data_IF_416863355870
#
_entry.id   IF_416863355870
#
_cell.length_a   1.000
_cell.length_b   1.000
_cell.length_c   1.000
_cell.angle_alpha   90.00
_cell.angle_beta   90.00
_cell.angle_gamma   90.00
#
_symmetry.space_group_name_H-M   'P 1'
#
loop_
_entity.id
_entity.type
_entity.pdbx_description
1 polymer ?
#
# COMPACT_ATOMS: atom_id res chain seq x y z
N UNK A 1 17.04 36.17 -12.12
CA UNK A 1 16.35 35.67 -11.74
C UNK A 1 16.29 34.68 -9.86
N UNK A 2 15.52 34.91 -9.21
CA UNK A 2 15.43 34.32 -7.68
C UNK A 2 15.65 32.20 -8.13
N UNK A 3 15.89 31.71 -7.57
CA UNK A 3 16.68 30.59 -7.39
C UNK A 3 14.74 29.44 -7.28
N UNK A 4 14.35 30.06 -6.64
CA UNK A 4 12.71 29.48 -6.60
C UNK A 4 12.17 29.51 -7.85
N UNK A 5 12.01 31.05 -8.45
CA UNK A 5 11.40 31.36 -9.99
C UNK A 5 12.03 30.12 -10.31
N UNK A 6 13.11 30.35 -10.90
CA UNK A 6 13.96 29.20 -11.71
C UNK A 6 13.51 27.61 -12.26
N UNK A 7 13.51 27.65 -10.48
CA UNK A 7 13.01 25.94 -10.47
C UNK A 7 11.38 25.69 -10.56
N UNK A 8 10.52 26.75 -10.89
CA UNK A 8 9.44 27.08 -10.71
C UNK A 8 9.31 26.93 -12.48
N UNK A 9 9.52 27.64 -12.75
CA UNK A 9 9.59 27.87 -14.38
C UNK A 9 10.08 26.61 -15.15
N UNK A 10 11.09 25.96 -14.66
CA UNK A 10 11.55 24.48 -15.26
C UNK A 10 10.64 23.44 -14.64
N UNK A 11 9.66 23.14 -13.78
CA UNK A 11 8.95 22.32 -13.26
C UNK A 11 7.37 22.72 -13.90
N UNK A 12 7.25 23.81 -14.82
CA UNK A 12 5.86 23.83 -15.61
C UNK A 12 6.45 23.84 -16.61
N UNK A 13 7.50 24.42 -17.55
CA UNK A 13 8.15 23.48 -18.69
C UNK A 13 8.10 22.13 -18.94
N UNK A 14 8.49 21.57 -18.12
CA UNK A 14 8.39 19.75 -18.11
C UNK A 14 7.19 19.29 -18.05
N UNK A 15 6.48 20.03 -16.81
CA UNK A 15 4.84 19.63 -16.88
C UNK A 15 3.96 19.94 -18.00
N UNK A 16 4.11 21.10 -18.71
CA UNK A 16 3.30 21.37 -19.87
C UNK A 16 3.76 20.72 -21.51
N UNK A 17 5.13 20.39 -21.53
CA UNK A 17 5.42 19.41 -22.42
C UNK A 17 4.79 18.32 -21.85
N UNK A 18 4.92 17.44 -20.84
CA UNK A 18 4.31 16.51 -20.78
C UNK A 18 2.85 15.92 -21.34
N UNK A 19 2.28 17.37 -20.07
CA UNK A 19 0.65 17.15 -20.42
C UNK A 19 -0.02 17.71 -21.80
N UNK A 20 0.49 18.67 -22.03
CA UNK A 20 -0.38 19.78 -23.02
C UNK A 20 0.38 19.36 -24.40
N UNK A 21 1.38 19.24 -25.13
CA UNK A 21 2.04 19.00 -25.84
C UNK A 21 2.17 17.30 -26.22
N UNK A 22 2.65 16.58 -25.01
CA UNK A 22 2.83 15.71 -25.32
C UNK A 22 1.55 14.46 -24.75
N UNK A 23 0.81 14.02 -24.17
CA UNK A 23 -0.22 13.61 -23.60
C UNK A 23 -0.99 14.34 -24.81
N UNK A 24 -1.51 15.30 -25.11
CA UNK A 24 -2.76 15.48 -25.53
C UNK A 24 -2.74 15.74 -27.22
N UNK A 25 -1.69 16.47 -27.49
CA UNK A 25 -1.41 16.72 -29.00
C UNK A 25 -0.37 15.65 -29.21
N UNK A 26 0.68 15.10 -29.32
CA UNK A 26 1.33 14.51 -29.54
C UNK A 26 2.54 14.96 -29.57
N UNK A 27 2.78 16.39 -29.40
CA UNK A 27 4.27 16.84 -29.86
C UNK A 27 4.97 17.23 -28.74
N UNK A 28 5.21 16.61 -27.56
CA UNK A 28 5.64 16.63 -26.43
C UNK A 28 6.96 15.98 -27.01
N UNK A 29 8.11 16.51 -26.05
CA UNK A 29 9.89 16.51 -25.89
C UNK A 29 9.84 14.68 -26.51
N UNK A 30 9.36 14.10 -25.87
CA UNK A 30 9.00 12.35 -25.57
C UNK A 30 8.62 11.70 -26.94
N UNK A 31 7.49 12.44 -27.82
CA UNK A 31 6.27 11.95 -28.86
C UNK A 31 7.92 12.20 -29.96
N UNK A 32 8.35 12.96 -29.84
CA UNK A 32 9.52 13.94 -31.04
C UNK A 32 10.67 12.81 -31.32
N UNK A 33 11.18 12.79 -30.04
CA UNK A 33 12.43 10.81 -30.01
C UNK A 33 11.56 10.20 -30.24
N UNK A 34 10.89 9.73 -30.11
CA UNK A 34 9.67 8.69 -30.59
C UNK A 34 9.65 8.95 -32.47
N UNK A 35 9.56 9.88 -33.01
CA UNK A 35 9.01 10.34 -33.90
C UNK A 35 10.63 10.06 -34.74
N UNK A 36 11.56 10.28 -33.99
CA UNK A 36 13.16 10.42 -34.93
C UNK A 36 14.05 8.45 -34.89
N UNK A 37 13.27 8.40 -33.55
CA UNK A 37 13.30 6.81 -33.18
C UNK A 37 12.88 5.56 -34.20
N UNK A 38 11.91 6.29 -35.54
CA UNK A 38 11.35 5.83 -36.33
C UNK A 38 9.50 4.84 -35.87
N UNK A 39 9.11 5.51 -34.82
CA UNK A 39 8.38 4.95 -34.20
C UNK A 39 8.39 3.43 -33.73
N UNK A 40 9.59 2.95 -33.10
CA UNK A 40 10.30 2.03 -32.91
C UNK A 40 10.30 2.00 -31.08
N UNK A 41 9.29 2.91 -30.71
CA UNK A 41 9.12 2.54 -28.81
C UNK A 41 7.68 1.72 -29.12
N UNK A 42 7.78 0.83 -27.85
CA UNK A 42 6.69 0.29 -27.79
C UNK A 42 5.25 1.01 -27.33
N UNK A 43 4.52 0.59 -28.36
CA UNK A 43 3.15 1.53 -28.21
C UNK A 43 2.52 2.31 -26.89
N UNK A 44 2.70 1.45 -25.54
CA UNK A 44 2.25 2.56 -25.00
C UNK A 44 3.45 3.27 -24.01
N UNK A 45 4.57 3.15 -24.22
CA UNK A 45 5.70 3.93 -23.47
C UNK A 45 5.79 5.18 -23.42
N UNK A 46 4.97 6.09 -24.49
CA UNK A 46 5.67 7.38 -24.86
C UNK A 46 4.88 8.40 -23.70
N UNK A 47 3.35 7.53 -23.68
CA UNK A 47 2.07 7.92 -22.65
C UNK A 47 2.78 7.77 -21.45
N UNK A 48 2.69 6.57 -21.06
CA UNK A 48 3.72 6.22 -19.55
C UNK A 48 4.47 7.20 -19.14
N UNK A 49 5.68 7.50 -20.36
CA UNK A 49 6.63 8.16 -19.50
C UNK A 49 6.52 9.85 -19.55
N UNK A 50 5.75 9.99 -20.75
CA UNK A 50 4.84 11.50 -19.88
C UNK A 50 3.87 11.71 -18.50
N UNK A 51 3.21 10.81 -18.23
CA UNK A 51 2.65 10.37 -16.98
C UNK A 51 3.74 10.42 -15.82
N UNK A 52 4.44 9.81 -16.01
CA UNK A 52 5.76 10.29 -14.89
C UNK A 52 6.75 11.38 -14.79
N UNK A 53 7.19 12.03 -16.06
CA UNK A 53 7.26 13.32 -16.41
C UNK A 53 6.49 14.61 -15.58
N UNK A 54 5.37 14.22 -15.57
CA UNK A 54 4.26 14.74 -15.56
C UNK A 54 3.95 14.91 -13.72
N UNK A 55 4.14 13.12 -13.32
CA UNK A 55 3.70 13.41 -11.91
C UNK A 55 5.03 13.40 -11.44
N UNK A 56 6.39 13.73 -11.76
CA UNK A 56 7.45 14.42 -11.18
C UNK A 56 7.57 15.55 -11.39
N UNK A 57 7.03 16.38 -12.54
CA UNK A 57 6.99 17.86 -12.26
C UNK A 57 6.16 18.35 -11.64
N UNK A 58 4.89 17.81 -10.67
CA UNK A 58 3.87 17.92 -9.53
C UNK A 58 4.82 17.61 -8.31
N UNK A 59 5.76 16.64 -8.22
CA UNK A 59 6.70 16.28 -6.81
C UNK A 59 7.87 17.66 -6.72
N UNK A 60 8.24 18.34 -8.13
CA UNK A 60 8.82 19.42 -7.82
C UNK A 60 8.32 20.28 -7.38
N UNK A 61 6.71 21.01 -7.94
CA UNK A 61 6.12 21.99 -7.22
C UNK A 61 6.04 21.78 -5.75
N UNK A 62 5.92 20.37 -5.06
CA UNK A 62 5.88 20.19 -3.81
C UNK A 62 6.69 20.97 -3.30
N UNK A 63 7.93 20.40 -3.71
CA UNK A 63 9.55 20.75 -3.31
C UNK A 63 10.03 21.93 -3.18
N UNK A 64 9.37 23.26 -4.58
CA UNK A 64 9.74 24.25 -4.46
C UNK A 64 8.99 25.19 -3.72
N UNK A 65 7.36 24.32 -2.77
CA UNK A 65 6.82 25.05 -1.38
C UNK A 65 8.01 24.65 -0.37
N UNK A 66 8.06 23.46 -0.11
CA UNK A 66 9.58 23.17 1.10
C UNK A 66 10.68 23.92 0.51
N UNK A 67 11.46 24.24 -0.04
CA UNK A 67 12.87 24.65 -0.38
C UNK A 67 13.08 26.03 -0.43
N UNK A 68 12.04 26.84 -1.12
CA UNK A 68 12.43 28.32 -2.16
C UNK A 68 11.26 29.14 -1.50
N UNK A 69 10.23 28.69 -0.49
CA UNK A 69 9.47 29.41 0.24
C UNK A 69 9.51 29.85 1.28
N UNK A 70 9.37 31.08 1.89
CA UNK A 70 10.11 31.42 3.31
C UNK A 70 9.14 30.69 4.30
N UNK A 71 9.86 30.30 5.47
CA UNK A 71 8.84 30.09 6.65
C UNK A 71 7.80 30.85 7.31
N UNK A 72 6.55 31.00 7.41
CA UNK A 72 5.17 31.61 7.27
C UNK A 72 4.02 30.48 7.13
N UNK A 73 2.99 31.38 7.91
CA UNK A 73 1.58 30.68 7.90
C UNK A 73 1.17 30.08 6.40
N UNK A 74 1.20 30.91 5.35
CA UNK A 74 1.17 30.49 4.16
C UNK A 74 2.20 29.51 3.37
N UNK A 75 3.02 29.14 3.80
CA UNK A 75 4.28 27.97 3.81
C UNK A 75 3.52 26.81 4.16
N UNK A 76 3.61 26.95 6.07
CA UNK A 76 2.85 25.64 6.61
C UNK A 76 1.24 25.40 5.59
N UNK A 77 0.31 26.14 5.68
CA UNK A 77 -0.99 25.75 4.78
C UNK A 77 -0.72 25.22 3.13
N UNK A 78 0.15 25.35 2.39
CA UNK A 78 0.94 25.12 1.36
C UNK A 78 1.39 23.29 1.93
N UNK A 79 2.18 23.31 2.29
CA UNK A 79 2.84 22.35 3.01
C UNK A 79 2.03 21.31 3.20
N UNK A 80 0.84 21.19 3.72
CA UNK A 80 -0.36 20.91 4.42
C UNK A 80 -1.40 20.29 3.54
N UNK A 81 -1.53 21.37 2.45
CA UNK A 81 -2.52 21.14 1.23
C UNK A 81 -1.48 19.90 0.03
N UNK A 82 -0.26 20.14 0.58
CA UNK A 82 0.86 19.50 -0.55
C UNK A 82 0.34 18.27 -1.55
N UNK A 83 -0.47 16.85 -0.49
CA UNK A 83 -1.32 15.90 -0.48
C UNK A 83 -2.30 16.44 -1.46
N UNK A 84 -2.90 17.11 -0.95
CA UNK A 84 -4.04 17.37 -2.18
C UNK A 84 -3.59 17.96 -3.54
N UNK A 85 -2.50 18.61 -3.54
CA UNK A 85 -1.80 19.48 -4.66
C UNK A 85 -1.78 18.22 -5.26
N UNK A 86 -0.94 17.19 -5.07
CA UNK A 86 -0.11 15.99 -5.77
C UNK A 86 -1.64 15.41 -6.54
N UNK A 87 -2.77 15.00 -5.73
CA UNK A 87 -3.90 14.02 -6.06
C UNK A 87 -4.21 14.95 -7.42
N UNK A 88 -4.66 16.39 -6.94
CA UNK A 88 -4.80 17.30 -8.57
C UNK A 88 -4.45 17.09 -9.48
N UNK A 89 -3.14 17.25 -9.01
CA UNK A 89 -1.84 16.69 -10.59
C UNK A 89 -2.08 15.61 -11.04
N UNK A 90 -2.44 14.46 -10.68
CA UNK A 90 -2.83 13.31 -10.82
C UNK A 90 -4.13 13.26 -11.51
N UNK A 91 -4.96 13.94 -11.02
CA UNK A 91 -6.18 13.36 -11.80
C UNK A 91 -6.26 14.77 -13.44
N UNK A 92 -5.39 15.68 -13.31
CA UNK A 92 -5.45 16.74 -14.08
C UNK A 92 -4.11 15.57 -15.68
N UNK A 93 -3.37 14.87 -15.02
CA UNK A 93 -2.87 14.43 -16.12
C UNK A 93 -3.70 13.34 -16.76
N UNK A 94 -4.23 12.52 -15.42
CA UNK A 94 -5.32 11.43 -15.91
C UNK A 94 -6.42 11.80 -16.94
N UNK A 95 -7.08 13.25 -16.99
CA UNK A 95 -7.75 14.08 -17.61
C UNK A 95 -7.19 14.22 -19.15
N UNK A 96 -6.32 14.85 -18.88
CA UNK A 96 -5.36 15.66 -20.53
C UNK A 96 -5.11 13.56 -21.20
N UNK A 97 -4.07 12.95 -19.99
CA UNK A 97 -3.86 11.16 -20.86
C UNK A 97 -5.00 11.06 -21.55
N UNK A 98 -6.46 10.36 -20.95
CA UNK A 98 -7.78 10.09 -21.29
C UNK A 98 -8.04 11.02 -22.77
N UNK A 99 -8.42 12.37 -22.53
CA UNK A 99 -8.54 13.48 -23.87
C UNK A 99 -7.83 12.59 -24.91
N UNK A 100 -6.22 13.06 -24.73
CA UNK A 100 -5.14 12.57 -25.92
C UNK A 100 -5.40 11.38 -26.29
N UNK A 101 -5.50 10.43 -25.85
CA UNK A 101 -6.31 8.98 -26.03
C UNK A 101 -7.35 8.65 -26.92
N UNK A 102 -7.95 9.79 -26.94
CA UNK A 102 -9.96 9.98 -26.98
C UNK A 102 -10.52 8.45 -26.39
N UNK A 103 -10.35 8.17 -25.25
CA UNK A 103 -10.98 7.25 -24.31
C UNK A 103 -11.83 8.38 -23.25
N UNK A 104 -12.28 7.51 -22.60
CA UNK A 104 -13.26 7.91 -21.01
C UNK A 104 -13.36 7.15 -19.96
N UNK A 105 -12.73 7.85 -18.56
CA UNK A 105 -12.87 6.66 -17.22
C UNK A 105 -14.36 7.78 -16.61
N UNK A 106 -14.81 6.85 -15.73
CA UNK A 106 -15.59 7.16 -14.95
C UNK A 106 -15.26 6.44 -13.49
N UNK A 107 -14.99 7.63 -12.79
CA UNK A 107 -14.11 7.37 -11.48
C UNK A 107 -15.74 7.55 -10.32
N UNK A 108 -15.92 6.50 -10.02
CA UNK A 108 -17.11 6.96 -8.63
C UNK A 108 -16.33 6.80 -6.93
N UNK A 109 -16.51 8.03 -6.19
CA UNK A 109 -15.91 8.59 -5.43
C UNK A 109 -17.33 7.83 -4.55
N UNK A 110 -17.17 7.31 -3.34
CA UNK A 110 -17.84 6.82 -2.70
C UNK A 110 -17.85 7.30 -1.08
N UNK A 111 -17.80 8.24 -0.62
CA UNK A 111 -17.74 9.04 0.76
C UNK A 111 -17.36 8.14 1.81
N UNK A 112 -18.43 7.43 2.14
CA UNK A 112 -18.47 6.46 3.22
C UNK A 112 -17.53 5.70 3.22
N UNK A 113 -17.57 4.54 1.63
CA UNK A 113 -16.39 4.00 1.64
C UNK A 113 -14.90 3.93 1.87
N UNK A 114 -14.45 5.58 1.12
CA UNK A 114 -13.45 6.22 1.38
C UNK A 114 -13.44 6.18 2.86
N UNK A 115 -13.80 6.83 3.81
CA UNK A 115 -13.72 7.07 5.06
C UNK A 115 -13.38 5.77 6.19
N UNK A 116 -14.57 5.04 5.36
CA UNK A 116 -14.06 3.45 6.68
C UNK A 116 -13.08 2.65 5.82
N UNK A 117 -12.75 2.80 4.89
CA UNK A 117 -11.41 2.08 4.20
C UNK A 117 -10.41 2.93 4.88
N UNK A 118 -10.56 4.44 4.83
CA UNK A 118 -9.41 5.06 5.59
C UNK A 118 -8.62 4.75 6.46
N UNK A 119 -10.23 4.41 7.77
CA UNK A 119 -9.76 4.38 9.13
C UNK A 119 -9.32 3.01 9.50
N UNK A 120 -9.76 1.85 8.51
CA UNK A 120 -9.79 0.45 8.93
C UNK A 120 -8.07 0.11 8.18
N UNK A 121 -7.88 0.72 7.15
CA UNK A 121 -6.13 0.93 6.74
C UNK A 121 -5.12 1.68 7.99
N UNK A 122 -6.19 2.70 8.11
CA UNK A 122 -4.99 4.11 9.09
C UNK A 122 -4.82 3.03 10.61
N UNK A 123 -5.74 2.50 10.71
CA UNK A 123 -5.48 1.54 12.38
C UNK A 123 -5.37 0.71 12.05
N UNK A 124 -4.92 -0.22 10.93
CA UNK A 124 -3.77 -1.93 10.52
C UNK A 124 -2.65 -0.74 10.80
N UNK A 125 -2.37 -0.03 10.11
CA UNK A 125 -0.89 0.55 9.95
C UNK A 125 0.00 1.12 11.55
N UNK A 126 -1.05 1.37 11.84
CA UNK A 126 -1.00 2.26 13.46
C UNK A 126 -0.97 0.85 14.43
N UNK A 127 -1.78 -0.27 14.03
CA UNK A 127 -1.31 -0.88 14.85
C UNK A 127 0.42 -1.78 14.66
N UNK A 128 0.35 -1.76 13.20
CA UNK A 128 1.74 -2.44 12.95
C UNK A 128 2.66 -1.59 13.42
N UNK A 129 2.72 -0.41 13.23
CA UNK A 129 3.57 0.74 13.51
C UNK A 129 3.84 1.41 15.57
N UNK A 130 2.79 0.51 16.12
CA UNK A 130 2.41 0.35 17.67
C UNK A 130 3.19 -0.56 18.13
N UNK A 131 3.53 -1.63 17.35
CA UNK A 131 3.96 -2.99 17.22
C UNK A 131 5.39 -2.95 17.43
N UNK A 132 6.23 -2.22 16.12
CA UNK A 132 7.12 -2.07 15.95
C UNK A 132 8.21 -1.26 16.57
N UNK A 133 7.47 -0.32 17.01
CA UNK A 133 8.09 1.05 18.50
C UNK A 133 8.33 -0.12 19.88
N UNK A 134 6.81 -0.32 20.08
CA UNK A 134 6.69 -1.29 21.31
C UNK A 134 8.33 -2.56 21.38
N UNK A 135 8.33 -3.20 20.70
CA UNK A 135 9.40 -4.30 20.50
C UNK A 135 10.85 -3.37 20.05
N UNK A 136 10.65 -2.61 19.66
CA UNK A 136 12.42 -1.58 19.38
C UNK A 136 12.47 -0.78 20.53
N UNK A 137 11.74 -0.48 21.23
CA UNK A 137 12.27 -0.06 22.79
C UNK A 137 12.61 -0.53 23.72
N UNK A 138 12.14 -2.02 23.35
CA UNK A 138 12.48 -3.36 24.43
C UNK A 138 14.06 -4.04 23.49
N UNK A 139 13.65 -4.16 22.43
CA UNK A 139 15.01 -4.54 22.05
C UNK A 139 15.85 -3.58 21.68
N UNK A 140 15.89 -2.78 21.19
CA UNK A 140 16.72 -1.66 20.79
C UNK A 140 17.95 -1.97 20.00
N UNK A 141 17.42 -2.46 18.79
CA UNK A 141 17.70 -3.10 17.30
C UNK A 141 16.49 -3.16 16.45
N UNK A 142 16.80 -2.97 14.88
CA UNK A 142 15.71 -3.72 13.64
C UNK A 142 15.54 -5.24 13.70
N UNK A 143 14.36 -5.58 14.23
CA UNK A 143 14.20 -6.81 14.36
C UNK A 143 13.01 -7.47 12.72
N UNK A 144 14.04 -7.74 12.18
CA UNK A 144 13.54 -8.19 10.48
C UNK A 144 12.51 -9.74 10.96
N UNK A 145 12.88 -10.28 12.37
CA UNK A 145 11.63 -11.59 12.13
C UNK A 145 10.64 -11.54 12.54
N UNK A 146 10.64 -9.73 13.17
CA UNK A 146 8.83 -9.63 13.37
C UNK A 146 7.77 -9.57 12.41
N UNK A 147 7.60 -9.67 11.34
CA UNK A 147 6.96 -10.39 9.98
C UNK A 147 6.61 -11.55 10.41
N UNK A 148 7.62 -12.09 10.54
CA UNK A 148 7.84 -13.98 10.76
C UNK A 148 7.16 -14.18 11.35
N UNK A 149 6.61 -13.48 12.81
CA UNK A 149 5.64 -14.41 13.87
C UNK A 149 4.24 -13.68 13.81
N UNK A 150 4.07 -12.73 12.89
CA UNK A 150 2.72 -12.93 11.86
C UNK A 150 2.39 -14.25 11.39
N UNK A 151 3.26 -14.57 10.49
CA UNK A 151 3.27 -15.62 9.79
C UNK A 151 2.84 -16.75 10.43
N UNK A 152 3.61 -16.72 11.54
CA UNK A 152 3.57 -17.94 12.70
C UNK A 152 2.35 -18.03 13.36
N UNK A 153 1.62 -17.22 13.63
CA UNK A 153 0.10 -16.91 14.25
C UNK A 153 -0.68 -17.67 13.02
N UNK A 154 -0.65 -17.22 12.07
CA UNK A 154 -1.60 -16.93 10.94
C UNK A 154 -1.28 -18.80 10.85
N UNK A 155 -0.22 -19.22 10.28
CA UNK A 155 -0.37 -20.66 10.20
C UNK A 155 -0.81 -21.72 10.98
N UNK A 156 -0.78 -20.83 12.23
CA UNK A 156 -1.00 -22.14 13.56
C UNK A 156 -2.60 -21.68 13.74
N UNK A 157 -3.19 -20.83 13.02
CA UNK A 157 -4.07 -20.53 13.03
C UNK A 157 -5.12 -21.72 12.06
N UNK A 158 -4.29 -21.88 10.99
CA UNK A 158 -4.88 -22.80 10.34
C UNK A 158 -4.74 -23.90 10.53
N UNK A 159 -3.59 -24.46 11.19
CA UNK A 159 -3.22 -25.81 11.72
C UNK A 159 -4.47 -26.13 12.59
N UNK A 160 -4.62 -25.70 13.60
CA UNK A 160 -5.87 -25.36 14.48
C UNK A 160 -7.32 -25.76 13.95
N UNK A 161 -7.37 -24.76 13.12
CA UNK A 161 -8.96 -24.72 12.32
C UNK A 161 -9.16 -26.52 11.25
N UNK A 162 -8.04 -26.79 10.87
CA UNK A 162 -7.90 -28.20 10.24
C UNK A 162 -7.79 -29.21 10.86
N UNK A 163 -7.37 -29.18 12.55
CA UNK A 163 -7.70 -30.48 13.35
C UNK A 163 -8.66 -30.86 13.74
N UNK A 164 -8.51 -32.22 13.73
CA UNK A 164 -9.92 -33.03 13.62
C UNK A 164 -10.83 -32.65 14.98
N UNK A 165 -9.95 -31.67 16.06
CA UNK A 165 -11.59 -31.61 16.49
C UNK A 165 -12.37 -30.12 16.45
N UNK A 166 -11.50 -29.39 15.54
CA UNK A 166 -12.23 -28.22 15.44
C UNK A 166 -12.99 -28.25 13.81
N UNK A 167 -12.27 -29.27 12.97
CA UNK A 167 -12.66 -29.42 11.26
C UNK A 167 -14.38 -29.35 11.39
N UNK A 168 -15.06 -30.14 11.96
CA UNK A 168 -16.36 -30.12 12.16
C UNK A 168 -17.25 -29.00 12.06
N UNK A 169 -16.64 -27.78 12.96
CA UNK A 169 -17.50 -26.65 13.19
C UNK A 169 -16.62 -25.49 11.90
N UNK A 170 -15.24 -25.97 11.17
CA UNK A 170 -14.71 -25.17 9.95
C UNK A 170 -15.22 -25.34 9.04
N UNK A 171 -15.87 -26.66 8.71
CA UNK A 171 -16.24 -26.96 7.88
C UNK A 171 -17.95 -26.94 7.59
N UNK A 172 -18.46 -26.47 8.40
CA UNK A 172 -20.15 -26.07 8.86
C UNK A 172 -20.89 -25.58 7.73
N UNK A 173 -21.73 -25.82 7.04
CA UNK A 173 -22.61 -24.80 5.98
C UNK A 173 -22.62 -23.73 6.95
N UNK A 174 -22.39 -22.46 6.03
CA UNK A 174 -22.84 -21.08 6.74
C UNK A 174 -24.28 -20.76 7.23
N UNK A 175 -24.74 -20.48 8.45
CA UNK A 175 -25.74 -20.29 8.85
C UNK A 175 -26.13 -19.28 9.74
N UNK A 176 -25.16 -18.08 8.98
CA UNK A 176 -25.53 -16.75 9.03
C UNK A 176 -25.04 -16.51 10.95
N UNK A 177 -24.51 -16.92 11.54
CA UNK A 177 -23.59 -16.84 12.98
C UNK A 177 -22.53 -17.38 12.82
N UNK A 178 -21.51 -16.26 13.06
CA UNK A 178 -20.25 -16.40 13.08
C UNK A 178 -19.67 -17.69 14.83
N UNK A 179 -18.85 -17.94 14.42
CA UNK A 179 -18.58 -19.25 15.30
C UNK A 179 -17.57 -18.74 16.58
N UNK A 180 -17.56 -17.62 17.13
CA UNK A 180 -16.86 -17.05 18.05
C UNK A 180 -16.56 -18.07 19.06
N UNK A 181 -16.95 -18.69 19.45
CA UNK A 181 -16.15 -19.79 20.35
C UNK A 181 -14.71 -20.31 19.48
N UNK A 182 -14.60 -20.96 18.36
CA UNK A 182 -13.88 -21.35 17.59
C UNK A 182 -12.88 -19.83 17.18
N UNK A 183 -13.54 -18.85 16.90
CA UNK A 183 -12.66 -17.81 16.32
C UNK A 183 -11.85 -16.94 17.49
N UNK A 184 -12.52 -17.12 19.47
CA UNK A 184 -11.67 -16.62 20.11
C UNK A 184 -10.53 -18.02 20.75
N UNK A 185 -10.70 -19.03 20.78
CA UNK A 185 -10.55 -20.62 21.23
C UNK A 185 -8.76 -20.33 19.88
N UNK A 186 -8.74 -20.04 18.74
CA UNK A 186 -8.03 -20.12 17.55
C UNK A 186 -6.63 -19.01 17.87
N UNK A 187 -7.70 -17.53 18.38
CA UNK A 187 -6.96 -16.76 18.38
C UNK A 187 -5.86 -16.47 19.76
N UNK A 188 -6.32 -17.39 20.72
CA UNK A 188 -6.01 -17.37 22.00
C UNK A 188 -4.70 -18.27 21.69
N UNK A 189 -4.84 -19.53 21.38
CA UNK A 189 -3.82 -20.49 20.92
C UNK A 189 -2.81 -19.85 19.89
N UNK A 190 -2.93 -19.52 19.19
CA UNK A 190 -2.32 -18.58 18.11
C UNK A 190 -1.32 -17.65 18.44
N UNK A 191 -2.07 -16.78 20.04
CA UNK A 191 -1.32 -15.93 20.79
C UNK A 191 -0.50 -16.41 21.54
N UNK A 192 -0.55 -17.13 22.31
CA UNK A 192 0.19 -18.17 23.10
C UNK A 192 1.17 -18.64 22.20
N UNK A 193 0.93 -19.67 21.15
CA UNK A 193 2.24 -20.46 20.73
C UNK A 193 3.14 -19.13 19.79
N UNK A 194 2.63 -18.42 19.33
CA UNK A 194 3.58 -17.44 18.99
C UNK A 194 4.63 -16.79 19.55
N UNK A 195 3.83 -16.18 20.56
CA UNK A 195 4.58 -15.85 21.87
C UNK A 195 5.84 -16.47 22.53
N UNK A 196 5.44 -18.13 22.22
CA UNK A 196 6.67 -19.30 22.81
C UNK A 196 7.50 -19.30 21.90
N UNK A 197 7.39 -19.21 20.52
CA UNK A 197 7.91 -19.27 19.73
C UNK A 197 9.05 -18.17 19.36
N UNK A 198 8.17 -16.87 19.96
CA UNK A 198 9.07 -15.81 20.15
C UNK A 198 10.20 -15.62 20.96
N UNK A 199 9.61 -16.51 22.60
CA UNK A 199 10.77 -16.84 23.72
C UNK A 199 11.52 -17.67 23.57
N UNK A 200 11.46 -18.82 22.81
CA UNK A 200 12.66 -19.69 22.22
C UNK A 200 13.18 -19.31 21.18
N UNK A 201 13.15 -18.22 20.10
CA UNK A 201 13.62 -17.98 19.57
C UNK A 201 15.28 -17.23 20.02
N UNK A 202 14.35 -16.40 21.44
CA UNK A 202 14.90 -15.13 22.39
C UNK A 202 16.24 -16.25 22.52
N UNK A 203 15.59 -16.99 23.93
CA UNK A 203 16.87 -18.29 24.62
C UNK A 203 17.27 -18.34 23.89
N UNK A 204 17.35 -18.96 22.24
CA UNK A 204 18.53 -19.74 21.37
C UNK A 204 19.59 -19.32 20.30
N UNK A 205 18.91 -17.97 20.14
CA UNK A 205 19.57 -17.18 19.23
C UNK A 205 19.83 -15.93 20.05
N UNK A 206 18.68 -14.86 19.96
CA UNK A 206 18.97 -13.80 20.74
C UNK A 206 20.34 -13.43 22.09
N UNK A 207 19.85 -14.09 22.89
CA UNK A 207 20.70 -14.15 24.09
C UNK A 207 21.77 -14.72 23.90
N UNK A 208 22.38 -15.34 22.81
CA UNK A 208 24.35 -15.71 22.75
C UNK A 208 24.81 -14.40 22.57
N UNK A 209 24.13 -13.50 21.32
CA UNK A 209 24.38 -12.31 20.97
C UNK A 209 24.31 -11.63 21.41
N UNK A 210 23.34 -11.30 23.11
CA UNK A 210 23.70 -10.54 23.94
C UNK A 210 24.54 -10.52 24.79
N UNK A 211 24.57 -11.66 25.12
CA UNK A 211 25.81 -12.23 26.33
C UNK A 211 27.41 -12.00 25.93
N UNK A 212 27.42 -11.71 24.38
CA UNK A 212 29.00 -11.10 23.63
C UNK A 212 28.42 -10.02 23.47
N UNK A 213 27.82 -9.39 24.07
CA UNK A 213 27.75 -7.62 23.85
C UNK A 213 28.00 -7.17 21.93
N UNK A 214 27.09 -8.35 21.32
CA UNK A 214 26.75 -7.81 19.85
C UNK A 214 26.42 -6.46 19.58
N UNK A 215 26.96 -5.70 18.48
CA UNK A 215 25.95 -4.49 18.09
C UNK A 215 24.91 -4.77 17.21
N UNK A 216 23.95 -3.71 17.90
CA UNK A 216 22.33 -3.71 17.10
C UNK A 216 22.72 -3.97 15.57
N UNK A 217 23.68 -3.73 15.11
CA UNK A 217 23.49 -4.16 13.44
C UNK A 217 23.71 -5.75 13.48
N UNK A 218 24.78 -6.58 14.17
CA UNK A 218 24.86 -7.81 14.36
C UNK A 218 23.05 -8.72 14.39
N UNK A 219 22.59 -7.51 15.68
CA UNK A 219 21.19 -8.12 15.78
C UNK A 219 20.54 -8.49 14.98
N UNK A 220 20.54 -7.18 13.97
CA UNK A 220 19.62 -7.01 12.64
C UNK A 220 19.70 -7.81 11.65
N UNK A 221 21.23 -8.17 11.75
CA UNK A 221 21.55 -9.23 10.54
C UNK A 221 21.17 -10.80 11.13
N UNK A 222 21.48 -11.10 12.51
CA UNK A 222 21.05 -12.28 13.10
C UNK A 222 19.32 -12.25 13.03
N UNK A 223 18.48 -11.40 13.31
CA UNK A 223 17.35 -11.35 13.17
C UNK A 223 16.49 -11.82 11.33
N UNK A 224 17.15 -11.28 10.67
CA UNK A 224 17.26 -11.49 8.82
C UNK A 224 17.55 -12.97 8.82
N UNK A 225 18.74 -13.27 9.19
CA UNK A 225 18.71 -14.91 9.10
C UNK A 225 17.54 -15.98 9.80
N UNK A 226 17.03 -15.44 10.83
CA UNK A 226 15.39 -16.28 11.76
C UNK A 226 14.55 -15.95 10.56
N UNK A 227 14.14 -14.54 10.27
CA UNK A 227 13.17 -14.57 9.27
C UNK A 227 13.36 -15.64 7.85
N UNK A 228 14.60 -15.52 7.15
CA UNK A 228 14.71 -16.50 6.42
C UNK A 228 14.22 -18.18 6.66
N UNK A 229 14.79 -18.38 7.53
CA UNK A 229 14.73 -19.57 8.53
C UNK A 229 13.05 -19.91 8.92
N UNK A 230 12.36 -18.92 9.48
CA UNK A 230 11.27 -19.16 9.68
C UNK A 230 10.19 -19.12 8.32
N UNK A 231 10.46 -17.98 7.16
CA UNK A 231 9.83 -18.53 5.89
C UNK A 231 10.14 -19.93 5.40
N UNK A 232 11.57 -20.58 5.32
CA UNK A 232 11.94 -21.40 4.47
C UNK A 232 10.93 -22.81 4.94
N UNK A 233 11.20 -22.58 6.09
CA UNK A 233 10.14 -23.77 7.44
C UNK A 233 8.53 -23.81 6.88
N UNK A 234 8.25 -22.43 6.77
CA UNK A 234 6.50 -22.35 6.38
C UNK A 234 6.49 -22.50 4.39
N UNK A 235 7.49 -22.64 4.42
CA UNK A 235 7.32 -23.07 2.54
C UNK A 235 7.60 -23.99 2.22
N UNK A 236 8.63 -24.85 2.78
CA UNK A 236 8.54 -26.31 3.10
C UNK A 236 7.59 -27.23 3.34
N UNK A 237 6.36 -26.65 4.51
CA UNK A 237 5.36 -27.18 5.32
C UNK A 237 3.87 -27.15 4.57
N UNK A 238 4.02 -26.01 3.79
CA UNK A 238 2.69 -25.04 3.46
C UNK A 238 2.82 -24.74 1.94
N UNK A 239 4.07 -25.20 1.09
CA UNK A 239 4.36 -24.51 -0.01
C UNK A 239 3.69 -23.29 -0.79
N UNK A 240 3.90 -22.94 -1.96
CA UNK A 240 3.93 -21.37 -2.13
C UNK A 240 2.02 -21.07 -2.89
N UNK A 241 1.64 -21.91 -2.20
CA UNK A 241 0.02 -22.23 -2.87
C UNK A 241 -0.61 -21.03 -2.25
N UNK A 242 -1.30 -20.15 -2.65
CA UNK A 242 -2.20 -19.29 -1.71
C UNK A 242 -3.46 -19.75 -1.16
N UNK A 243 -3.66 -19.99 0.20
CA UNK A 243 -4.14 -20.81 0.68
C UNK A 243 -4.97 -19.41 1.47
N UNK A 244 -6.41 -19.61 1.41
CA UNK A 244 -7.10 -17.99 2.05
C UNK A 244 -8.00 -19.61 3.56
N UNK A 245 -7.45 -18.89 4.73
CA UNK A 245 -7.84 -19.62 5.99
C UNK A 245 -9.44 -18.62 5.77
N UNK A 246 -10.33 -18.97 5.96
CA UNK A 246 -11.66 -18.64 6.48
C UNK A 246 -12.40 -19.56 7.92
N UNK A 247 -12.04 -18.86 8.92
CA UNK A 247 -12.18 -19.59 10.20
C UNK A 247 -13.38 -20.13 10.47
N UNK A 248 -14.81 -19.35 9.71
CA UNK A 248 -15.77 -20.03 9.41
C UNK A 248 -16.35 -18.97 7.85
N UNK A 249 -17.46 -20.20 7.32
CA UNK A 249 -17.75 -19.58 5.88
C UNK A 249 -18.52 -18.13 6.34
N UNK A 250 -19.61 -17.96 7.35
CA UNK A 250 -20.03 -16.52 7.85
C UNK A 250 -19.54 -15.45 7.66
N UNK A 251 -18.47 -15.75 8.03
CA UNK A 251 -17.07 -14.11 8.30
C UNK A 251 -16.98 -13.67 7.01
N UNK A 252 -17.14 -14.29 5.35
CA UNK A 252 -17.39 -14.06 4.28
C UNK A 252 -17.98 -13.54 3.46
N UNK A 253 -19.81 -14.12 4.51
CA UNK A 253 -20.84 -14.33 3.80
C UNK A 253 -21.49 -13.17 4.85
N UNK A 254 -21.23 -12.51 5.96
CA UNK A 254 -21.70 -12.10 7.21
C UNK A 254 -22.47 -10.54 6.09
N UNK A 255 -23.91 -11.00 6.07
CA UNK A 255 -25.01 -10.15 5.81
C UNK A 255 -25.09 -8.68 6.60
N UNK A 256 -24.22 -9.03 7.81
CA UNK A 256 -23.94 -7.98 8.91
C UNK A 256 -22.67 -6.47 8.24
N UNK A 257 -22.58 -6.74 7.34
CA UNK A 257 -21.66 -5.34 6.72
C UNK A 257 -22.85 -4.48 7.08
N UNK A 258 -22.13 -3.17 7.74
CA UNK A 258 -23.14 -1.74 8.31
C UNK A 258 -23.27 -1.21 6.70
N UNK A 259 -24.36 -1.12 5.92
CA UNK A 259 -24.90 -0.73 5.17
C UNK A 259 -25.22 0.93 5.52
N UNK A 260 -24.02 1.62 5.83
CA UNK A 260 -24.55 3.34 6.14
C UNK A 260 -24.73 3.83 4.61
N UNK A 261 -25.64 4.33 4.29
CA UNK A 261 -26.42 5.09 2.98
C UNK A 261 -24.92 6.11 2.72
N UNK A 262 -24.63 6.09 1.25
CA UNK A 262 -23.74 6.53 1.03
C UNK A 262 -24.10 7.66 -0.52
N UNK A 263 -23.44 8.86 -0.19
CA UNK A 263 -23.79 9.77 -1.48
C UNK A 263 -22.39 9.29 -2.33
N UNK A 264 -22.43 9.12 -3.78
CA UNK A 264 -21.84 8.61 -4.55
C UNK A 264 -21.40 9.80 -5.77
N UNK A 265 -20.31 10.52 -5.52
CA UNK A 265 -19.85 11.43 -6.69
C UNK A 265 -19.20 10.48 -7.58
N UNK A 266 -19.68 11.16 -9.10
CA UNK A 266 -19.44 10.19 -10.21
C UNK A 266 -18.58 11.11 -10.72
N UNK A 267 -17.20 11.17 -11.08
CA UNK A 267 -16.15 11.83 -11.78
C UNK A 267 -16.02 11.08 -13.29
N UNK A 268 -16.34 11.77 -14.45
CA UNK A 268 -16.18 11.32 -15.59
C UNK A 268 -15.22 12.05 -16.20
N UNK A 269 -13.84 11.22 -16.46
CA UNK A 269 -12.35 11.89 -17.09
C UNK A 269 -12.07 11.54 -18.71
N UNK A 270 -11.69 12.08 -19.38
CA UNK A 270 -11.21 12.47 -20.46
C UNK A 270 -12.72 12.95 -21.47
N UNK A 271 -12.53 12.16 -22.75
CA UNK A 271 -13.62 12.78 -23.87
C UNK A 271 -14.67 12.61 -22.97
N UNK A 272 -15.60 13.97 -23.23
CA UNK A 272 -17.21 13.51 -22.64
C UNK A 272 -18.13 13.31 -23.49
N UNK A 273 -18.03 13.49 -25.23
CA UNK A 273 -18.73 13.22 -26.55
C UNK A 273 -18.92 11.76 -26.63
N UNK A 274 -17.62 10.96 -26.30
CA UNK A 274 -18.19 9.45 -26.24
C UNK A 274 -19.19 8.93 -25.33
N UNK A 275 -20.06 8.54 -25.95
CA UNK A 275 -20.88 8.05 -25.07
C UNK A 275 -20.46 6.58 -24.17
N UNK A 276 -20.69 6.60 -22.79
CA UNK A 276 -20.03 5.83 -21.79
C UNK A 276 -20.84 4.85 -22.42
N UNK A 277 -19.34 3.75 -22.79
CA UNK A 277 -19.02 2.59 -23.15
C UNK A 277 -20.31 1.23 -22.18
N UNK A 278 -21.37 0.94 -21.79
CA UNK A 278 -22.38 0.79 -21.19
C UNK A 278 -21.65 -0.58 -20.73
N UNK A 279 -21.08 -1.04 -19.78
CA UNK A 279 -20.63 -2.25 -19.45
C UNK A 279 -21.26 -1.84 -17.58
#
# INVERSE_FOLDING_TARGET
MPRGWRRFAIAVLFFVDATLLGLLHGQGILNQIDQILGNGLPNDLVWILQIVEAISAGFAFVKIIFDDIKPGMARNVAIALSPLLLLLIVFFTLEILLQGLDSRASIVLDMVSIGTNTLIWSSTYLAIALGLTLTYKVQRYGNFAQSEFFMVGMFLAMVIAWSDYYSPIYEAPADGVIAWSLLLRVLVFAFVCTGLVGVMIDILVYRGFRLRKATPQVMMIASLGIALILRAIFFLRFGSSRNIFEPDGDIRISNMSWKIPTQKLKINLGNRDLRASED
#
